data_IF_508704937690
#
_entry.id   IF_508704937690
#
_cell.length_a   1.000
_cell.length_b   1.000
_cell.length_c   1.000
_cell.angle_alpha   90.00
_cell.angle_beta   90.00
_cell.angle_gamma   90.00
#
_symmetry.space_group_name_H-M   'P 1'
#
loop_
_entity.id
_entity.type
_entity.pdbx_description
1 polymer ?
#
# COMPACT_ATOMS: atom_id res chain seq x y z
N UNK A 1 23.04 20.39 -20.72
CA UNK A 1 23.18 19.75 -22.12
C UNK A 1 24.17 19.45 -22.00
N UNK A 2 24.08 18.01 -22.30
CA UNK A 2 25.67 17.62 -23.10
C UNK A 2 25.56 17.04 -24.34
N UNK A 3 26.64 16.94 -24.78
CA UNK A 3 26.88 16.70 -26.37
C UNK A 3 28.47 16.62 -26.99
N UNK A 4 27.68 15.85 -27.83
CA UNK A 4 29.17 14.47 -28.33
C UNK A 4 30.07 15.26 -29.16
N UNK A 5 31.02 14.70 -29.43
CA UNK A 5 31.99 15.35 -30.39
C UNK A 5 31.17 15.36 -32.24
N UNK A 6 30.44 15.02 -32.13
CA UNK A 6 29.10 15.05 -33.74
C UNK A 6 27.82 16.36 -33.50
N UNK A 7 28.10 16.70 -32.74
CA UNK A 7 27.25 17.99 -31.83
C UNK A 7 25.68 17.28 -31.67
N UNK A 8 25.61 16.24 -31.64
CA UNK A 8 24.60 15.45 -31.24
C UNK A 8 24.05 16.20 -29.74
N UNK A 9 23.13 16.57 -28.97
CA UNK A 9 22.66 16.94 -27.81
C UNK A 9 21.88 16.32 -26.72
N UNK A 10 22.00 16.05 -25.51
CA UNK A 10 21.17 15.11 -24.94
C UNK A 10 20.79 16.35 -24.18
N UNK A 11 19.26 16.94 -23.73
CA UNK A 11 19.03 17.95 -22.92
C UNK A 11 17.99 17.06 -21.81
N UNK A 12 18.73 16.99 -21.03
CA UNK A 12 17.90 16.23 -19.88
C UNK A 12 16.70 17.78 -19.14
N UNK A 13 15.65 17.85 -19.22
CA UNK A 13 14.67 18.51 -18.39
C UNK A 13 13.70 17.55 -17.32
N UNK A 14 14.57 18.27 -16.36
CA UNK A 14 13.56 17.39 -15.14
C UNK A 14 11.99 18.62 -14.42
N UNK A 15 11.31 18.29 -15.26
CA UNK A 15 10.15 18.88 -15.33
C UNK A 15 9.30 18.20 -13.74
N UNK A 16 9.92 19.11 -12.44
CA UNK A 16 9.50 18.75 -11.41
C UNK A 16 7.93 19.42 -10.76
N UNK A 17 7.05 18.06 -10.29
CA UNK A 17 5.52 18.71 -9.69
C UNK A 17 6.02 19.37 -8.68
N UNK A 18 5.96 20.75 -8.41
CA UNK A 18 5.93 21.32 -6.95
C UNK A 18 4.76 20.99 -6.03
N UNK A 19 4.71 19.81 -5.67
CA UNK A 19 3.51 20.06 -4.70
C UNK A 19 4.13 19.59 -3.25
N UNK A 20 3.31 19.04 -2.28
CA UNK A 20 3.48 18.64 -0.93
C UNK A 20 4.18 17.02 -1.15
N UNK A 21 3.73 16.32 -1.21
CA UNK A 21 3.81 15.12 -1.71
C UNK A 21 5.41 14.63 -2.87
N UNK A 22 5.48 15.85 -3.29
CA UNK A 22 6.90 15.56 -3.99
C UNK A 22 8.20 16.19 -3.16
N UNK A 23 7.85 17.30 -2.13
CA UNK A 23 8.72 17.87 -1.67
C UNK A 23 8.79 17.26 0.08
N UNK A 24 7.93 16.62 0.65
CA UNK A 24 8.19 16.12 1.89
C UNK A 24 8.75 14.63 1.62
N UNK A 25 8.92 13.97 0.81
CA UNK A 25 9.59 12.70 0.85
C UNK A 25 8.67 11.70 0.97
N UNK A 26 7.19 11.81 1.03
CA UNK A 26 6.37 10.70 1.18
C UNK A 26 6.49 9.80 -0.48
N UNK A 27 6.44 10.55 -1.46
CA UNK A 27 6.09 9.93 -2.43
C UNK A 27 7.48 9.35 -3.21
N UNK A 28 8.61 9.88 -2.46
CA UNK A 28 9.50 8.78 -2.58
C UNK A 28 9.93 7.76 -1.84
N UNK A 29 9.18 7.87 -0.74
CA UNK A 29 9.65 6.77 0.06
C UNK A 29 7.95 5.35 -0.31
N UNK A 30 7.21 5.88 -0.80
CA UNK A 30 5.98 5.28 -1.56
C UNK A 30 6.57 4.32 -2.95
N UNK A 31 7.57 4.84 -3.40
CA UNK A 31 7.94 4.20 -4.63
C UNK A 31 8.72 3.85 -4.18
N UNK A 32 9.44 4.11 -3.37
CA UNK A 32 10.85 3.12 -2.91
C UNK A 32 10.49 1.78 -2.74
N UNK A 33 9.31 2.01 -1.47
CA UNK A 33 8.56 0.52 -1.10
C UNK A 33 8.49 -0.40 -1.95
N UNK A 34 7.90 0.51 -3.75
CA UNK A 34 7.49 -0.47 -5.07
C UNK A 34 8.88 -1.24 -5.32
N UNK A 35 10.02 -0.37 -5.15
CA UNK A 35 11.23 -1.53 -5.76
C UNK A 35 11.44 -2.23 -4.03
N UNK A 36 11.27 -2.10 -3.06
CA UNK A 36 11.36 -3.37 -2.24
C UNK A 36 10.50 -4.50 -2.25
N UNK A 37 9.01 -4.59 -2.35
CA UNK A 37 8.48 -5.58 -2.87
C UNK A 37 8.28 -6.26 -4.05
N UNK A 38 9.03 -5.47 -5.20
CA UNK A 38 9.36 -5.67 -6.28
C UNK A 38 10.72 -7.08 -5.84
N UNK A 39 11.80 -6.36 -4.99
CA UNK A 39 12.65 -7.48 -4.62
C UNK A 39 12.53 -8.28 -3.86
N UNK A 40 11.51 -8.54 -3.13
CA UNK A 40 11.13 -9.49 -2.25
C UNK A 40 10.45 -11.23 -3.30
N UNK A 41 9.65 -10.57 -4.53
CA UNK A 41 9.28 -11.30 -5.61
C UNK A 41 9.93 -12.03 -6.23
N UNK A 42 11.37 -11.50 -6.21
CA UNK A 42 12.69 -12.13 -6.79
C UNK A 42 12.41 -12.44 -7.98
N UNK A 43 11.50 -11.68 -9.40
CA UNK A 43 11.29 -12.32 -10.70
C UNK A 43 10.90 -10.11 -11.12
N UNK A 44 11.00 -9.65 -12.39
CA UNK A 44 10.74 -8.97 -13.15
C UNK A 44 9.19 -8.86 -12.64
N UNK A 45 8.59 -7.09 -12.64
CA UNK A 45 7.63 -7.05 -12.83
C UNK A 45 6.86 -7.21 -14.57
N UNK A 46 5.77 -7.02 -14.24
CA UNK A 46 5.17 -7.09 -15.30
C UNK A 46 3.70 -6.54 -15.70
N UNK A 47 3.31 -6.04 -16.98
CA UNK A 47 2.33 -4.69 -16.95
C UNK A 47 1.28 -5.55 -17.74
N UNK A 48 0.07 -5.82 -17.55
CA UNK A 48 -0.63 -5.97 -16.22
C UNK A 48 -0.13 -7.00 -15.64
N UNK A 49 -0.23 -6.81 -14.20
CA UNK A 49 0.57 -7.67 -13.23
C UNK A 49 -0.90 -8.96 -13.48
N UNK A 50 -0.50 -10.43 -13.95
CA UNK A 50 -1.47 -11.18 -13.40
C UNK A 50 -1.75 -11.94 -11.98
N UNK A 51 -2.40 -12.44 -12.11
CA UNK A 51 -3.30 -12.66 -10.49
C UNK A 51 -2.62 -13.50 -9.20
N UNK A 52 -1.38 -14.25 -9.70
CA UNK A 52 -0.34 -14.30 -8.99
C UNK A 52 0.66 -13.40 -8.45
N UNK A 53 0.17 -11.86 -8.76
CA UNK A 53 0.68 -10.57 -7.73
C UNK A 53 0.01 -10.70 -6.93
N UNK A 54 0.51 -9.89 -5.96
CA UNK A 54 -1.08 -9.16 -4.59
C UNK A 54 -1.36 -8.39 -5.55
N UNK A 55 -2.71 -8.49 -4.64
CA UNK A 55 -3.96 -7.53 -5.08
C UNK A 55 -3.48 -6.17 -5.32
N UNK A 56 -4.45 -5.10 -5.90
CA UNK A 56 -3.60 -3.79 -5.82
C UNK A 56 -3.92 -3.24 -4.37
N UNK A 57 -4.92 -3.10 -3.77
CA UNK A 57 -5.01 -2.36 -2.47
C UNK A 57 -3.63 -3.12 -1.42
N UNK A 58 -3.20 -4.05 -1.32
CA UNK A 58 -2.16 -4.97 -1.35
C UNK A 58 -0.49 -4.12 -1.60
N UNK A 59 -0.05 -4.05 -2.69
CA UNK A 59 0.58 -3.01 -3.14
C UNK A 59 0.71 -2.14 -2.78
N UNK A 60 -0.59 -0.73 -3.11
CA UNK A 60 -0.71 0.38 -3.06
C UNK A 60 -0.75 1.08 -1.20
N UNK A 61 -1.42 0.09 -0.89
CA UNK A 61 -1.79 0.13 0.85
C UNK A 61 -0.61 0.03 1.43
N UNK A 62 0.04 -0.85 1.11
CA UNK A 62 1.62 -1.03 2.24
C UNK A 62 2.31 -0.02 1.94
N UNK A 63 2.53 0.64 0.64
CA UNK A 63 3.42 1.55 0.24
C UNK A 63 2.84 2.75 0.78
N UNK A 64 1.58 3.40 1.03
CA UNK A 64 0.85 4.54 1.58
C UNK A 64 1.05 4.60 2.80
N UNK A 65 1.15 3.04 3.49
CA UNK A 65 1.30 2.74 5.34
C UNK A 65 2.71 3.16 5.22
N UNK A 66 3.74 2.19 4.53
CA UNK A 66 5.49 2.68 4.69
C UNK A 66 5.90 3.97 4.70
N UNK A 67 5.28 4.84 3.31
CA UNK A 67 5.50 6.14 3.56
C UNK A 67 5.18 7.11 4.95
N UNK A 68 4.33 6.78 5.41
CA UNK A 68 3.38 7.68 6.40
C UNK A 68 4.39 7.18 7.57
N UNK A 69 4.57 5.99 8.01
CA UNK A 69 5.37 5.43 9.15
C UNK A 69 6.75 5.73 8.95
N UNK A 70 7.21 6.03 7.72
CA UNK A 70 9.03 5.82 7.29
C UNK A 70 8.60 7.93 7.42
N UNK A 71 7.88 8.55 7.12
CA UNK A 71 8.32 9.97 6.93
C UNK A 71 7.91 10.98 8.34
N UNK A 72 6.46 10.52 8.54
CA UNK A 72 5.98 10.96 10.30
C UNK A 72 6.37 10.01 11.39
N UNK A 73 7.12 9.33 11.65
CA UNK A 73 7.94 8.53 12.72
C UNK A 73 7.83 9.11 13.88
N UNK A 74 8.10 10.06 13.52
CA UNK A 74 9.09 11.53 15.23
C UNK A 74 7.25 11.00 16.14
N UNK A 75 6.46 11.43 15.97
CA UNK A 75 5.56 10.51 17.37
C UNK A 75 4.37 9.85 16.71
N UNK A 76 3.57 9.29 17.34
CA UNK A 76 2.23 8.66 17.28
C UNK A 76 1.70 9.53 16.62
N UNK A 77 1.18 11.12 17.27
CA UNK A 77 0.20 12.10 16.86
C UNK A 77 0.59 12.24 15.63
N UNK A 78 2.32 12.70 15.42
CA UNK A 78 2.33 13.33 13.98
C UNK A 78 2.15 12.06 12.71
N UNK A 79 2.26 10.67 13.08
CA UNK A 79 1.76 9.74 12.00
C UNK A 79 0.38 10.07 11.87
N UNK A 80 -0.63 9.66 13.50
CA UNK A 80 -2.18 9.84 13.24
C UNK A 80 -2.87 10.90 12.22
N UNK A 81 -2.05 11.80 12.18
CA UNK A 81 -2.32 13.49 11.82
C UNK A 81 -2.28 13.41 10.29
N UNK A 82 -1.50 12.94 9.74
CA UNK A 82 -0.76 12.54 8.32
C UNK A 82 -1.72 11.55 8.07
N UNK A 83 -1.80 10.22 8.42
CA UNK A 83 -2.46 8.91 8.21
C UNK A 83 -3.99 9.30 8.19
N UNK A 84 -4.56 10.30 9.01
CA UNK A 84 -6.02 11.21 9.12
C UNK A 84 -6.25 11.44 7.56
N UNK A 85 -4.91 12.65 7.59
CA UNK A 85 -4.97 13.56 6.35
C UNK A 85 -5.14 12.58 5.02
N UNK A 86 -4.49 11.58 4.30
CA UNK A 86 -4.79 10.57 3.96
C UNK A 86 -6.11 10.09 3.42
N UNK A 87 -6.12 9.83 4.02
CA UNK A 87 -7.52 9.05 4.22
C UNK A 87 -8.97 9.51 4.34
N UNK A 88 -8.38 11.36 4.17
CA UNK A 88 -10.09 11.93 4.82
C UNK A 88 -11.49 11.73 3.96
N UNK A 89 -11.27 11.25 3.18
CA UNK A 89 -12.84 10.91 2.36
C UNK A 89 -13.36 9.41 2.84
N UNK A 90 -12.25 8.66 3.28
CA UNK A 90 -13.34 7.61 4.02
C UNK A 90 -14.39 8.00 5.43
N UNK A 91 -13.25 8.80 6.28
CA UNK A 91 -14.14 9.62 7.33
C UNK A 91 -15.45 10.36 7.00
N UNK A 92 -15.41 10.78 5.93
CA UNK A 92 -16.83 11.36 5.21
C UNK A 92 -17.94 10.56 4.85
N UNK A 93 -17.33 9.77 4.18
CA UNK A 93 -18.22 8.87 3.83
C UNK A 93 -19.06 8.16 4.75
N UNK A 94 -20.67 8.06 4.83
CA UNK A 94 -21.09 6.69 5.62
C UNK A 94 -21.81 6.12 5.38
N UNK A 95 -21.32 5.61 4.21
CA UNK A 95 -21.63 4.50 2.95
C UNK A 95 -20.68 3.62 3.17
N UNK A 96 -19.44 3.83 3.56
CA UNK A 96 -18.35 2.91 3.89
C UNK A 96 -18.22 2.51 5.38
N UNK A 97 -19.25 1.39 4.70
CA UNK A 97 -19.55 0.24 6.43
C UNK A 97 -18.39 -0.85 6.73
N UNK A 98 -18.97 -1.56 7.28
CA UNK A 98 -17.91 -2.99 7.72
C UNK A 98 -18.13 -4.13 6.28
N UNK A 99 -19.43 -3.95 6.06
CA UNK A 99 -19.81 -5.01 4.65
C UNK A 99 -19.41 -4.32 3.42
N UNK A 100 -19.72 -3.48 3.13
CA UNK A 100 -18.47 -2.72 2.27
C UNK A 100 -17.26 -2.61 2.11
N UNK A 101 -16.27 -2.29 3.04
CA UNK A 101 -15.29 -2.40 3.14
C UNK A 101 -14.43 -3.82 2.71
N UNK A 102 -15.46 -4.83 3.71
CA UNK A 102 -15.56 -6.19 3.06
C UNK A 102 -15.36 -6.71 1.93
N UNK A 103 -16.79 -6.59 0.77
CA UNK A 103 -17.07 -6.52 -0.31
C UNK A 103 -15.32 -5.77 -1.32
N UNK A 104 -14.92 -4.54 -0.70
CA UNK A 104 -14.26 -3.87 -1.57
C UNK A 104 -12.88 -5.12 -1.38
N UNK A 105 -12.32 -6.09 -0.51
CA UNK A 105 -11.19 -6.54 -0.53
C UNK A 105 -11.42 -7.96 -1.08
N UNK A 106 -12.72 -8.16 -1.27
CA UNK A 106 -12.79 -9.29 -2.17
C UNK A 106 -13.51 -8.98 -3.66
N UNK A 107 -13.83 -7.95 -3.94
CA UNK A 107 -14.06 -7.69 -5.53
C UNK A 107 -12.68 -7.19 -6.18
N UNK A 108 -12.42 -7.52 -7.36
CA UNK A 108 -11.60 -6.60 -8.41
C UNK A 108 -12.50 -5.40 -8.97
N UNK A 109 -12.23 -4.61 -7.73
CA UNK A 109 -12.57 -3.05 -8.19
C UNK A 109 -11.66 -2.68 -9.24
N UNK A 110 -11.99 -1.86 -10.23
CA UNK A 110 -11.03 -0.86 -10.61
C UNK A 110 -10.55 0.28 -10.00
N UNK A 111 -9.04 0.09 -10.58
CA UNK A 111 -8.08 0.96 -9.76
C UNK A 111 -9.24 1.92 -9.10
N UNK A 112 -8.92 2.28 -7.56
CA UNK A 112 -9.97 3.08 -7.22
C UNK A 112 -8.66 3.56 -5.75
N UNK A 113 -9.04 4.90 -5.30
CA UNK A 113 -8.29 5.79 -4.27
C UNK A 113 -8.20 4.71 -3.32
N UNK A 114 -9.37 4.06 -3.04
CA UNK A 114 -9.63 3.50 -1.53
C UNK A 114 -8.59 2.08 -2.00
N UNK A 115 -7.90 2.25 -3.02
CA UNK A 115 -6.65 0.87 -2.64
C UNK A 115 -5.59 1.47 -1.84
N UNK A 116 -5.35 2.50 -2.38
CA UNK A 116 -4.17 3.51 -1.15
C UNK A 116 -4.88 3.67 0.34
N UNK A 117 -6.19 3.92 0.19
CA UNK A 117 -6.86 4.37 1.85
C UNK A 117 -6.97 2.94 2.98
N UNK A 118 -8.22 2.16 2.22
CA UNK A 118 -8.09 1.03 2.72
C UNK A 118 -7.29 0.20 3.01
N UNK A 119 -6.28 0.43 1.85
CA UNK A 119 -4.93 -0.74 1.72
C UNK A 119 -4.36 -0.40 3.23
N UNK A 120 -3.92 0.88 3.35
CA UNK A 120 -2.99 1.04 4.11
C UNK A 120 -3.46 1.16 5.20
N UNK A 121 -4.89 0.90 5.53
CA UNK A 121 -5.60 0.61 7.40
C UNK A 121 -5.55 -0.52 7.51
N UNK A 122 -5.78 -1.58 6.45
CA UNK A 122 -5.92 -3.00 6.38
C UNK A 122 -4.68 -3.26 6.68
N UNK A 123 -3.02 -2.99 5.73
CA UNK A 123 -2.21 -3.32 6.08
C UNK A 123 -1.21 -2.60 7.43
N UNK A 124 -1.92 -1.56 7.91
CA UNK A 124 -1.63 -1.07 9.08
C UNK A 124 -1.77 -1.86 10.48
N UNK A 125 -3.14 -2.55 10.49
CA UNK A 125 -3.85 -3.50 11.58
C UNK A 125 -2.35 -4.69 11.56
N UNK A 126 -2.50 -5.03 10.32
CA UNK A 126 -0.94 -6.26 9.90
C UNK A 126 -0.06 -6.12 10.55
N UNK A 127 0.50 -5.47 10.31
CA UNK A 127 1.61 -4.36 11.20
C UNK A 127 1.86 -4.52 12.64
N UNK A 128 0.23 -4.19 13.10
CA UNK A 128 0.72 -4.28 14.57
C UNK A 128 -0.07 -5.03 14.89
N UNK A 129 -0.30 -5.95 14.27
CA UNK A 129 -0.09 -7.78 14.83
C UNK A 129 0.90 -8.55 15.06
N UNK A 130 1.55 -8.42 13.76
CA UNK A 130 2.79 -9.30 13.73
C UNK A 130 4.10 -8.30 12.88
N UNK A 131 3.65 -6.97 13.04
CA UNK A 131 5.32 -6.21 13.03
C UNK A 131 5.52 -5.97 11.43
N UNK A 132 6.07 -5.01 10.43
CA UNK A 132 6.18 -4.97 9.41
C UNK A 132 7.30 -6.27 8.19
N UNK A 133 7.80 -6.68 9.40
CA UNK A 133 8.55 -8.18 8.68
C UNK A 133 7.60 -9.18 7.82
N UNK A 134 5.86 -9.01 8.68
CA UNK A 134 5.16 -10.25 8.28
C UNK A 134 4.24 -9.39 7.27
N UNK A 135 4.49 -8.20 6.88
CA UNK A 135 3.86 -7.72 5.81
C UNK A 135 4.44 -7.84 4.22
N UNK A 136 5.60 -7.97 4.58
CA UNK A 136 7.08 -8.05 3.80
C UNK A 136 7.23 -9.61 3.40
N UNK A 137 7.01 -10.27 3.97
CA UNK A 137 7.04 -11.98 4.34
C UNK A 137 6.20 -12.61 3.29
N UNK A 138 4.74 -11.94 2.86
CA UNK A 138 3.86 -12.11 1.67
C UNK A 138 4.38 -12.03 0.58
N UNK A 139 5.00 -10.76 0.39
CA UNK A 139 5.93 -10.86 -1.33
C UNK A 139 6.49 -11.92 -1.56
N UNK A 140 7.69 -12.49 -0.16
CA UNK A 140 8.89 -13.25 -0.58
C UNK A 140 8.29 -14.24 -0.54
N UNK A 141 7.25 -15.39 0.22
CA UNK A 141 6.33 -16.13 -0.38
C UNK A 141 5.64 -16.43 -1.89
N UNK A 142 4.79 -15.12 -2.08
CA UNK A 142 4.40 -14.68 -3.34
C UNK A 142 5.74 -15.36 -4.45
N UNK A 143 6.95 -15.02 -4.30
CA UNK A 143 7.73 -14.73 -5.04
C UNK A 143 8.09 -16.42 -5.41
N UNK A 144 8.22 -17.36 -4.14
CA UNK A 144 7.92 -18.81 -4.25
C UNK A 144 6.81 -19.23 -5.24
N UNK A 145 6.11 -18.89 -5.80
CA UNK A 145 4.92 -19.28 -6.03
C UNK A 145 3.70 -19.86 -5.34
N UNK A 146 3.54 -19.04 -3.85
CA UNK A 146 2.41 -19.34 -2.93
C UNK A 146 1.22 -18.10 -3.64
N UNK A 147 0.21 -18.70 -3.40
CA UNK A 147 -0.92 -17.87 -3.92
C UNK A 147 -1.03 -16.98 -2.71
N UNK A 148 -1.68 -15.40 -2.92
CA UNK A 148 -1.65 -14.37 -1.69
C UNK A 148 -2.37 -15.07 -0.67
N UNK A 149 -3.48 -15.89 -0.38
CA UNK A 149 -4.17 -16.17 0.81
C UNK A 149 -3.07 -17.86 1.30
N UNK A 150 -2.61 -18.43 0.43
CA UNK A 150 -1.48 -19.62 1.03
C UNK A 150 -0.69 -18.44 2.02
N UNK A 151 -0.23 -17.34 1.47
CA UNK A 151 1.29 -17.02 2.00
C UNK A 151 0.67 -16.23 3.11
N UNK A 152 -0.59 -15.19 3.39
CA UNK A 152 -1.02 -14.82 3.94
C UNK A 152 -1.70 -15.61 5.45
N UNK A 153 -1.97 -17.04 5.00
CA UNK A 153 -2.68 -17.78 6.09
C UNK A 153 -1.32 -18.56 6.78
N UNK A 154 -0.35 -18.61 5.78
CA UNK A 154 1.00 -18.92 6.55
C UNK A 154 1.44 -18.09 7.57
N UNK A 155 1.63 -16.98 7.40
CA UNK A 155 1.86 -15.72 7.92
C UNK A 155 1.27 -15.61 9.18
N UNK A 156 -0.09 -15.67 8.89
CA UNK A 156 -0.70 -15.05 10.33
C UNK A 156 -1.64 -15.85 10.45
N UNK A 157 -1.79 -17.30 10.40
CA UNK A 157 -2.03 -17.93 11.17
C UNK A 157 -3.78 -18.42 10.84
N UNK A 158 -4.58 -17.51 10.30
CA UNK A 158 -5.85 -17.65 10.05
C UNK A 158 -5.78 -17.42 8.26
N UNK A 159 -6.68 -17.73 8.09
CA UNK A 159 -7.33 -17.44 6.33
C UNK A 159 -7.27 -16.00 6.28
N UNK A 160 -7.27 -15.34 4.79
CA UNK A 160 -7.29 -13.81 4.74
C UNK A 160 -8.92 -14.12 4.67
N UNK A 161 -9.55 -15.13 4.24
CA UNK A 161 -11.58 -14.92 4.20
C UNK A 161 -11.92 -15.09 5.91
N UNK A 162 -11.15 -14.80 6.91
CA UNK A 162 -11.76 -15.60 8.23
C UNK A 162 -11.41 -14.40 8.90
N UNK A 163 -10.28 -13.79 8.41
CA UNK A 163 -9.71 -12.57 8.99
C UNK A 163 -10.60 -11.29 8.52
N UNK A 164 -10.62 -11.35 7.40
CA UNK A 164 -11.49 -9.87 6.60
C UNK A 164 -12.68 -9.61 7.47
N UNK A 165 -13.50 -10.21 7.96
CA UNK A 165 -14.45 -9.31 8.34
C UNK A 165 -13.86 -9.24 9.72
N UNK A 166 -13.22 -9.52 10.47
CA UNK A 166 -12.69 -8.67 11.76
C UNK A 166 -11.82 -7.58 11.47
N UNK A 167 -11.24 -7.15 10.50
CA UNK A 167 -10.59 -6.51 9.43
C UNK A 167 -11.67 -5.11 9.09
N UNK A 168 -12.33 -5.81 8.61
CA UNK A 168 -13.30 -4.39 8.17
C UNK A 168 -14.01 -3.97 9.55
N UNK A 169 -14.53 -4.80 10.06
CA UNK A 169 -15.58 -3.93 11.34
C UNK A 169 -14.31 -3.37 12.18
N UNK A 170 -12.74 -3.25 12.22
CA UNK A 170 -11.96 -3.16 13.34
C UNK A 170 -11.84 -1.44 12.17
N UNK A 171 -11.02 -1.58 10.86
CA UNK A 171 -11.61 -0.19 10.17
C UNK A 171 -12.61 0.87 10.01
N UNK A 172 -14.23 -0.35 10.06
CA UNK A 172 -15.42 0.50 10.43
C UNK A 172 -15.26 1.08 11.57
N UNK A 173 -14.98 0.57 13.23
CA UNK A 173 -14.98 1.18 14.20
C UNK A 173 -13.73 2.42 14.29
N UNK A 174 -13.08 2.53 13.60
CA UNK A 174 -11.85 3.72 13.42
C UNK A 174 -12.85 4.48 12.69
N UNK A 175 -13.22 4.51 11.58
CA UNK A 175 -13.87 5.47 10.63
C UNK A 175 -15.45 6.20 11.66
N UNK A 176 -15.63 5.66 12.93
CA UNK A 176 -16.84 5.88 13.54
C UNK A 176 -17.69 5.50 13.19
N UNK A 177 -18.03 4.09 12.26
CA UNK A 177 -18.99 3.48 11.72
C UNK A 177 -18.93 2.03 12.56
N UNK A 178 -20.56 1.29 12.59
CA UNK A 178 -20.99 0.36 12.80
C UNK A 178 -21.18 -0.84 12.26
#
# INVERSE_FOLDING_TARGET
>A
MFSDEKANGLLVITTEVLDNNHLSGTLDAHEYLHAIQQNQMGRPTVWPEPSDWPPAWYREGQATFAQNASIYYQSFDLYLKNRKSISTELYRDSTITSEWIQEFFVTNQPSSWFNYDLGAMLVEGLTALKGPGSTMEIWKLMGTGSSFESAFEKVYGISFTKALPIMSKAIALELGRS
#
